data_IF_513408807606
#
_entry.id   IF_513408807606
#
_cell.length_a   1.000
_cell.length_b   1.000
_cell.length_c   1.000
_cell.angle_alpha   90.00
_cell.angle_beta   90.00
_cell.angle_gamma   90.00
#
_symmetry.space_group_name_H-M   'P 1'
#
loop_
_entity.id
_entity.type
_entity.pdbx_description
1 polymer ?
#
# COMPACT_ATOMS: atom_id res chain seq x y z
N UNK A 1 -5.65 -5.64 23.23
CA UNK A 1 -5.38 -3.90 23.34
C UNK A 1 -3.71 -3.47 22.50
N UNK A 2 -3.68 -2.52 21.86
CA UNK A 2 -2.10 -1.98 21.12
C UNK A 2 -1.74 -1.14 21.81
N UNK A 3 -0.61 -0.80 21.89
CA UNK A 3 0.26 0.02 22.37
C UNK A 3 1.03 0.50 21.39
N UNK A 4 1.15 2.09 20.99
CA UNK A 4 1.98 2.88 20.10
C UNK A 4 2.48 3.91 21.61
N UNK A 5 3.78 3.74 21.52
CA UNK A 5 5.21 4.15 21.82
C UNK A 5 4.24 4.79 23.94
N UNK A 6 4.30 3.35 24.30
CA UNK A 6 3.80 3.21 24.89
C UNK A 6 2.47 3.42 25.99
N UNK A 7 1.91 4.15 25.02
CA UNK A 7 0.30 4.70 25.01
C UNK A 7 -0.72 3.73 24.53
N UNK A 8 -1.44 3.00 25.30
CA UNK A 8 -2.60 2.22 25.52
C UNK A 8 -3.63 2.93 24.25
N UNK A 9 -3.87 2.19 23.13
CA UNK A 9 -4.72 2.50 21.97
C UNK A 9 -5.75 1.16 21.41
N UNK A 10 -6.33 1.90 21.30
CA UNK A 10 -7.16 0.64 20.45
C UNK A 10 -7.10 0.23 18.90
N UNK A 11 -7.42 -0.88 18.98
CA UNK A 11 -6.82 -1.44 17.58
C UNK A 11 -7.73 -0.79 16.47
N UNK A 12 -8.91 -0.04 16.43
CA UNK A 12 -9.69 0.61 15.21
C UNK A 12 -9.33 2.12 15.19
N UNK A 13 -8.50 2.78 16.25
CA UNK A 13 -8.15 3.73 15.90
C UNK A 13 -6.80 4.15 15.61
N UNK A 14 -6.17 2.90 15.17
CA UNK A 14 -4.77 2.32 14.56
C UNK A 14 -5.70 2.53 12.98
N UNK A 15 -6.08 1.17 12.75
CA UNK A 15 -6.56 1.62 11.34
C UNK A 15 -7.49 2.29 11.00
N UNK A 16 -7.87 3.57 11.81
CA UNK A 16 -8.59 4.42 11.45
C UNK A 16 -7.28 5.65 10.91
N UNK A 17 -6.58 5.56 11.93
CA UNK A 17 -5.03 6.93 11.48
C UNK A 17 -4.37 6.16 10.30
N UNK A 18 -4.08 4.81 9.97
CA UNK A 18 -3.81 4.65 8.71
C UNK A 18 -4.39 4.81 7.36
N UNK A 19 -5.94 4.78 7.66
CA UNK A 19 -7.00 5.18 6.00
C UNK A 19 -7.02 6.28 6.25
N UNK A 20 -6.67 7.31 7.26
CA UNK A 20 -6.86 9.08 7.14
C UNK A 20 -5.33 8.88 6.56
N UNK A 21 -4.08 8.59 6.81
CA UNK A 21 -3.05 8.86 5.97
C UNK A 21 -3.23 8.82 5.03
N UNK A 22 -3.35 7.09 4.49
CA UNK A 22 -3.51 6.90 2.77
C UNK A 22 -4.90 7.96 1.99
N UNK A 23 -5.20 8.40 2.61
CA UNK A 23 -6.48 9.27 1.67
C UNK A 23 -6.02 10.44 1.57
N UNK A 24 -4.71 10.81 2.19
CA UNK A 24 -3.80 11.85 1.58
C UNK A 24 -2.66 11.37 0.61
N UNK A 25 -2.42 10.73 0.10
CA UNK A 25 -1.50 9.83 -0.34
C UNK A 25 -1.86 10.35 -2.10
N UNK A 26 -2.75 10.55 -2.53
CA UNK A 26 -3.16 11.15 -3.64
C UNK A 26 -2.43 11.86 -4.60
N UNK A 27 -2.03 13.01 -4.06
CA UNK A 27 -0.81 13.92 -4.95
C UNK A 27 0.78 13.04 -4.88
N UNK A 28 1.04 12.33 -3.56
CA UNK A 28 2.22 11.53 -3.74
C UNK A 28 2.03 10.68 -4.80
N UNK A 29 0.98 9.46 -5.07
CA UNK A 29 0.54 8.65 -5.77
C UNK A 29 0.74 8.87 -7.37
N UNK A 30 0.05 10.31 -7.89
CA UNK A 30 0.35 11.02 -9.02
C UNK A 30 1.94 11.24 -9.25
N UNK A 31 2.54 11.61 -8.94
CA UNK A 31 3.93 11.93 -8.80
C UNK A 31 4.67 10.76 -8.95
N UNK A 32 4.66 9.88 -8.11
CA UNK A 32 5.37 8.56 -8.51
C UNK A 32 5.29 7.91 -9.72
N UNK A 33 3.46 7.61 -10.05
CA UNK A 33 3.04 7.41 -11.17
C UNK A 33 4.07 7.80 -12.76
N UNK A 34 3.99 9.34 -12.55
CA UNK A 34 4.03 9.96 -13.74
C UNK A 34 5.90 10.02 -13.81
N UNK A 35 6.34 9.85 -12.03
CA UNK A 35 8.02 9.84 -12.75
C UNK A 35 8.43 8.19 -13.03
N UNK A 36 7.73 7.05 -12.84
CA UNK A 36 8.14 5.97 -13.34
C UNK A 36 7.14 5.57 -14.96
N UNK A 37 6.43 6.34 -15.23
CA UNK A 37 6.31 7.10 -16.79
C UNK A 37 7.97 7.06 -17.79
N UNK A 38 8.05 8.00 -17.21
CA UNK A 38 9.96 8.70 -17.12
C UNK A 38 10.81 7.96 -17.11
N UNK A 39 10.81 7.06 -16.73
CA UNK A 39 11.88 6.00 -15.93
C UNK A 39 12.52 4.91 -17.27
N UNK A 40 14.02 5.10 -17.65
CA UNK A 40 14.13 4.18 -18.36
C UNK A 40 13.68 2.65 -18.38
N UNK A 41 13.62 2.36 -17.37
CA UNK A 41 13.26 0.77 -17.27
C UNK A 41 12.30 1.07 -16.25
N UNK A 42 11.41 0.51 -15.30
CA UNK A 42 10.22 -0.18 -14.64
C UNK A 42 9.82 -1.54 -14.54
N UNK A 43 10.37 -1.94 -13.00
CA UNK A 43 9.73 -3.31 -13.00
C UNK A 43 8.54 -3.46 -12.14
N UNK A 44 7.76 -4.27 -12.80
CA UNK A 44 6.57 -4.60 -12.23
C UNK A 44 6.72 -6.26 -11.63
N UNK A 45 6.06 -6.43 -9.83
CA UNK A 45 5.79 -7.64 -9.27
C UNK A 45 4.33 -7.41 -8.99
N UNK A 46 4.57 -9.07 -8.47
CA UNK A 46 3.20 -8.79 -7.27
C UNK A 46 3.24 -9.80 -6.42
N UNK A 47 2.55 -9.61 -5.01
CA UNK A 47 2.94 -10.37 -3.89
C UNK A 47 1.71 -10.82 -3.26
N UNK A 48 1.53 -11.81 -3.29
CA UNK A 48 -0.17 -12.02 -2.63
C UNK A 48 -0.10 -12.46 -1.32
N UNK A 49 -0.46 -12.01 -0.26
CA UNK A 49 -0.43 -12.20 1.66
C UNK A 49 -2.21 -12.56 1.76
N UNK A 50 -2.25 -13.28 2.35
CA UNK A 50 -3.48 -13.60 3.35
C UNK A 50 -3.70 -13.31 4.43
N UNK A 51 -5.39 -12.25 4.52
CA UNK A 51 -5.84 -11.73 5.25
C UNK A 51 -7.38 -11.71 6.07
N UNK A 52 -7.11 -12.25 7.03
CA UNK A 52 -8.74 -13.12 7.60
C UNK A 52 -9.12 -14.03 6.38
N UNK A 53 -8.05 -14.95 5.95
CA UNK A 53 -8.23 -16.29 5.49
C UNK A 53 -8.30 -16.00 4.01
N UNK A 54 -8.53 -14.62 3.26
CA UNK A 54 -8.81 -14.46 2.51
C UNK A 54 -7.21 -13.53 1.25
N UNK A 55 -6.91 -13.70 0.14
CA UNK A 55 -6.06 -13.56 -0.57
C UNK A 55 -5.98 -12.09 -1.34
N UNK A 56 -5.26 -11.54 -0.86
CA UNK A 56 -4.78 -10.36 -0.98
C UNK A 56 -3.77 -9.63 -1.80
N UNK A 57 -3.47 -9.04 -3.25
CA UNK A 57 -2.56 -8.57 -3.33
C UNK A 57 -2.04 -7.45 -3.33
N UNK A 58 -0.58 -7.30 -3.62
CA UNK A 58 -0.06 -5.91 -3.04
C UNK A 58 1.08 -5.91 -4.66
N UNK A 59 0.64 -5.00 -5.62
CA UNK A 59 1.19 -4.70 -6.84
C UNK A 59 2.42 -3.81 -6.78
N UNK A 60 3.54 -3.78 -7.11
CA UNK A 60 4.94 -2.86 -7.05
C UNK A 60 4.80 -2.72 -8.76
N UNK A 61 5.22 -1.61 -8.92
CA UNK A 61 5.99 -0.75 -9.87
C UNK A 61 7.39 0.01 -9.49
N UNK A 62 8.53 -0.10 -9.93
CA UNK A 62 9.37 0.22 -9.46
C UNK A 62 10.51 0.86 -10.74
N UNK A 63 11.28 1.48 -10.15
CA UNK A 63 12.96 1.34 -10.70
C UNK A 63 14.12 1.62 -9.89
N UNK A 64 15.04 1.74 -10.15
CA UNK A 64 16.54 1.59 -9.37
C UNK A 64 16.05 3.16 -8.23
N UNK A 65 15.48 3.79 -8.16
CA UNK A 65 15.43 4.79 -7.28
C UNK A 65 13.70 5.09 -6.21
N UNK A 66 12.90 4.62 -7.15
CA UNK A 66 11.20 4.83 -6.78
C UNK A 66 10.23 3.78 -6.75
N UNK A 67 9.63 3.20 -5.52
CA UNK A 67 8.51 2.34 -6.09
C UNK A 67 7.15 3.16 -5.76
N UNK A 68 6.04 2.81 -6.07
CA UNK A 68 5.23 2.87 -6.27
C UNK A 68 4.20 1.42 -5.40
N UNK A 69 3.81 1.54 -4.11
CA UNK A 69 3.07 0.14 -3.87
C UNK A 69 1.42 0.33 -3.75
N UNK A 70 0.78 -0.36 -4.14
CA UNK A 70 -0.93 -0.32 -4.49
C UNK A 70 -1.24 -1.79 -3.88
N UNK A 71 -2.06 -1.75 -3.03
CA UNK A 71 -2.84 -2.48 -2.20
C UNK A 71 -3.90 -2.52 -3.43
N UNK A 72 -4.37 -3.39 -4.04
CA UNK A 72 -5.75 -3.91 -4.71
C UNK A 72 -6.61 -4.54 -3.75
N UNK A 73 -7.85 -4.40 -3.86
CA UNK A 73 -9.21 -5.37 -2.90
C UNK A 73 -9.06 -6.27 -3.45
N UNK A 74 -9.25 -7.85 -2.91
CA UNK A 74 -9.38 -9.28 -3.05
C UNK A 74 -9.67 -9.88 -4.45
N UNK A 75 -8.81 -10.27 -4.76
CA UNK A 75 -9.26 -11.22 -6.12
C UNK A 75 -10.49 -12.34 -5.52
N UNK A 76 -11.42 -12.11 -6.03
CA UNK A 76 -12.59 -13.03 -6.04
C UNK A 76 -11.63 -13.91 -7.19
N UNK A 77 -11.57 -15.30 -6.96
CA UNK A 77 -10.63 -16.27 -7.53
C UNK A 77 -12.06 -16.68 -8.67
N UNK A 78 -12.12 -16.12 -9.71
CA UNK A 78 -13.01 -17.11 -10.71
C UNK A 78 -12.73 -18.50 -10.86
#
# INVERSE_FOLDING_TARGET
MAYVLSIPISPGAVAKMIIAGGSLLGLFSKTITDLLCNAPTVHFDKTGARVEGSLHWIHVASSSLIALLIFTHLCKVA
#
